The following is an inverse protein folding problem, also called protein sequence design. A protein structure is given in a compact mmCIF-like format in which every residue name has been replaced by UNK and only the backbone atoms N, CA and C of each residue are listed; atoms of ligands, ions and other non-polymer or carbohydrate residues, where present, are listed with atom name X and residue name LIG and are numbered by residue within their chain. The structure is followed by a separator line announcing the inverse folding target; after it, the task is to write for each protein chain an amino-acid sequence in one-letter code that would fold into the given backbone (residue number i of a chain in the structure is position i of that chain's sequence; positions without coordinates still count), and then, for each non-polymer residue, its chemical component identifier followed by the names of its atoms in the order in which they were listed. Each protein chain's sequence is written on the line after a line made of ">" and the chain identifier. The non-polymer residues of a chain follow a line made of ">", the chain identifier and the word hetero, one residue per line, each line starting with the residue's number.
data_IF_699242956551
#
_entry.id   IF_699242956551
#
_cell.length_a   1.000
_cell.length_b   1.000
_cell.length_c   1.000
_cell.angle_alpha   90.00
_cell.angle_beta   90.00
_cell.angle_gamma   90.00
#
_symmetry.space_group_name_H-M   'P 1'
#
loop_
_entity.id
_entity.type
_entity.pdbx_description
1 polymer ?
#
# COMPACT_ATOMS: atom_id res chain seq x y z
N UNK A 1 3.90 -10.16 -8.63
CA UNK A 1 3.65 -8.69 -8.23
C UNK A 1 2.26 -9.01 -8.30
N UNK A 2 1.71 -8.52 -7.75
CA UNK A 2 -0.38 -8.37 -8.06
C UNK A 2 0.40 -7.71 -8.87
N UNK A 3 -1.59 -7.48 -9.27
CA UNK A 3 -1.80 -6.06 -10.35
C UNK A 3 -3.36 -5.56 -9.40
N UNK A 4 -3.20 -4.51 -9.37
CA UNK A 4 -4.03 -4.02 -7.78
C UNK A 4 -5.17 -3.05 -8.72
N UNK A 5 -4.52 -2.44 -9.67
CA UNK A 5 -5.70 -2.32 -10.95
C UNK A 5 -7.13 -3.24 -11.57
N UNK A 6 -6.49 -4.31 -10.75
CA UNK A 6 -7.83 -5.33 -11.39
C UNK A 6 -8.71 -6.04 -10.09
N UNK A 7 -8.11 -5.21 -8.74
CA UNK A 7 -8.80 -5.34 -7.27
C UNK A 7 -10.63 -5.10 -7.65
N UNK A 8 -10.86 -3.50 -8.41
CA UNK A 8 -11.87 -3.33 -8.16
C UNK A 8 -13.28 -4.31 -8.90
N UNK A 9 -12.35 -4.86 -10.49
CA UNK A 9 -13.15 -5.90 -10.65
C UNK A 9 -13.46 -7.29 -10.07
N UNK A 10 -12.40 -7.72 -9.35
CA UNK A 10 -12.64 -8.89 -8.36
C UNK A 10 -13.82 -8.65 -7.23
N UNK A 11 -13.23 -7.06 -6.62
CA UNK A 11 -14.16 -6.92 -5.32
C UNK A 11 -16.08 -6.94 -5.88
N UNK A 12 -16.21 -6.43 -7.33
CA UNK A 12 -17.40 -6.61 -8.16
C UNK A 12 -18.00 -8.25 -8.16
N UNK A 13 -17.28 -9.11 -8.48
CA UNK A 13 -17.70 -10.32 -8.24
C UNK A 13 -17.95 -10.84 -6.93
N UNK A 14 -16.28 -10.72 -6.04
CA UNK A 14 -16.95 -11.45 -4.76
C UNK A 14 -18.15 -10.70 -4.40
N UNK A 15 -18.37 -9.45 -4.55
CA UNK A 15 -19.69 -8.79 -3.82
C UNK A 15 -21.06 -10.12 -4.24
N UNK A 16 -20.77 -10.21 -5.29
CA UNK A 16 -22.27 -10.94 -5.84
C UNK A 16 -22.23 -12.54 -5.51
N UNK A 17 -20.77 -12.83 -5.35
CA UNK A 17 -21.06 -14.49 -4.90
C UNK A 17 -21.04 -14.47 -3.27
N UNK A 18 -20.65 -13.24 -2.75
CA UNK A 18 -20.33 -13.50 -0.86
C UNK A 18 -21.91 -13.10 0.06
N UNK A 19 -22.86 -12.89 -1.20
CA UNK A 19 -23.97 -11.73 -0.38
C UNK A 19 -23.56 -10.97 0.44
N UNK A 20 -22.63 -10.15 -0.02
CA UNK A 20 -21.73 -8.74 1.13
C UNK A 20 -21.22 -9.36 2.21
N UNK A 21 -20.97 -10.45 2.25
CA UNK A 21 -20.00 -10.59 3.43
C UNK A 21 -18.33 -10.78 3.44
N UNK A 22 -18.40 -9.95 2.35
CA UNK A 22 -16.74 -9.96 2.25
C UNK A 22 -16.46 -8.29 2.66
N UNK A 23 -15.70 -7.92 3.05
CA UNK A 23 -15.31 -6.62 3.76
C UNK A 23 -13.78 -6.25 3.29
N UNK A 24 -13.84 -5.44 1.70
CA UNK A 24 -12.27 -5.08 1.69
C UNK A 24 -11.98 -3.50 1.94
N UNK A 25 -11.22 -3.93 3.41
CA UNK A 25 -10.78 -2.57 4.10
C UNK A 25 -9.40 -1.49 3.63
N UNK A 26 -8.66 -2.22 2.24
CA UNK A 26 -7.58 -1.59 1.25
C UNK A 26 -6.56 -1.98 1.50
N UNK A 27 -5.63 -1.39 0.91
CA UNK A 27 -4.33 -2.14 0.25
C UNK A 27 -3.21 -1.79 0.83
N UNK A 28 -2.48 -2.78 1.52
CA UNK A 28 -0.91 -1.76 2.03
C UNK A 28 -0.04 -2.78 1.05
N UNK A 29 0.89 -1.64 0.60
CA UNK A 29 2.24 -2.43 -0.27
C UNK A 29 3.44 -2.09 1.02
N UNK A 30 3.97 -3.14 0.46
CA UNK A 30 5.72 -3.25 1.17
C UNK A 30 6.64 -2.82 0.18
N UNK A 31 7.37 -1.46 0.45
CA UNK A 31 8.71 -1.26 -0.73
C UNK A 31 9.71 -1.14 -0.07
N UNK A 32 10.60 -2.00 -0.33
CA UNK A 32 12.30 -2.60 0.48
C UNK A 32 12.85 -1.49 -0.12
N UNK A 33 13.76 -0.53 0.84
CA UNK A 33 14.08 0.91 0.92
C UNK A 33 15.43 0.75 -0.52
N UNK A 34 16.32 -0.39 0.16
CA UNK A 34 17.73 -0.34 -0.23
C UNK A 34 17.26 -0.64 -1.98
N UNK A 35 16.36 -1.59 -2.82
CA UNK A 35 16.58 -1.95 -3.86
C UNK A 35 15.11 -0.98 -4.38
N UNK A 36 14.31 0.05 -3.67
CA UNK A 36 12.96 0.55 -4.01
C UNK A 36 13.37 1.45 -5.51
N UNK A 37 14.34 2.17 -5.83
CA UNK A 37 15.06 2.45 -7.06
C UNK A 37 14.79 2.04 -8.18
N UNK A 38 15.48 0.96 -8.03
CA UNK A 38 15.74 -0.22 -9.23
C UNK A 38 14.26 -1.04 -9.51
N UNK A 39 13.76 -1.29 -8.67
CA UNK A 39 12.62 -1.57 -8.75
C UNK A 39 11.64 -1.08 -9.66
N UNK A 40 10.95 0.41 -9.07
CA UNK A 40 10.35 1.76 -9.35
C UNK A 40 10.82 1.95 -10.99
N UNK A 41 11.92 2.06 -11.19
CA UNK A 41 12.09 2.48 -12.38
C UNK A 41 12.10 1.42 -13.76
N UNK A 42 11.92 0.05 -12.95
CA UNK A 42 12.07 -1.31 -14.11
C UNK A 42 10.52 -1.30 -14.25
N UNK A 43 9.85 -1.48 -13.01
CA UNK A 43 8.69 -2.12 -13.10
C UNK A 43 7.13 -1.38 -13.01
N UNK A 44 6.08 -1.19 -14.14
CA UNK A 44 5.77 -0.54 -13.97
C UNK A 44 4.33 -0.83 -12.83
N UNK A 45 4.24 -2.51 -12.66
CA UNK A 45 3.57 -2.64 -11.65
C UNK A 45 4.35 -2.46 -10.24
N UNK A 46 5.21 -1.79 -10.01
CA UNK A 46 5.65 -1.39 -8.54
C UNK A 46 5.48 0.22 -8.51
N UNK A 47 5.29 1.35 -9.78
CA UNK A 47 4.34 2.20 -9.75
C UNK A 47 2.69 1.85 -9.41
N UNK A 48 1.92 0.70 -9.91
CA UNK A 48 0.85 0.66 -9.32
C UNK A 48 0.18 0.58 -8.08
N UNK A 49 1.66 -0.57 -7.33
CA UNK A 49 1.53 -0.78 -5.82
C UNK A 49 1.69 0.43 -5.16
N UNK A 50 1.93 1.73 -5.70
CA UNK A 50 2.42 3.00 -4.85
C UNK A 50 0.90 3.47 -4.70
N UNK A 51 0.84 3.38 -6.35
CA UNK A 51 -0.63 4.56 -6.85
C UNK A 51 -1.77 4.34 -6.26
N UNK A 52 -1.67 2.80 -5.83
CA UNK A 52 -3.65 2.13 -5.43
C UNK A 52 -3.54 1.96 -3.81
N UNK A 53 -2.21 2.31 -2.96
CA UNK A 53 -2.00 1.74 -1.93
C UNK A 53 -2.79 2.53 -0.64
N UNK A 54 -3.75 2.59 0.29
CA UNK A 54 -3.70 2.90 1.17
C UNK A 54 -2.62 3.07 2.25
N UNK A 55 -2.22 2.20 2.21
CA UNK A 55 -1.05 2.14 3.39
C UNK A 55 0.91 1.83 2.27
N UNK A 56 1.46 2.54 2.60
CA UNK A 56 2.66 2.38 1.68
C UNK A 56 4.25 2.13 3.50
N UNK A 57 4.26 1.19 3.69
CA UNK A 57 5.08 0.45 4.24
C UNK A 57 6.55 0.37 3.55
N UNK A 58 7.49 1.21 4.32
CA UNK A 58 8.71 2.09 3.84
C UNK A 58 10.14 0.57 4.78
N UNK A 59 10.32 -0.49 4.16
CA UNK A 59 10.72 -1.59 5.10
C UNK A 59 12.24 -1.68 4.61
N UNK A 60 12.96 -2.64 5.47
CA UNK A 60 14.84 -2.05 5.84
C UNK A 60 15.15 -1.10 5.56
N UNK A 61 14.90 0.27 6.18
CA UNK A 61 15.35 1.30 6.55
C UNK A 61 16.70 1.55 6.94
N UNK A 62 17.36 0.42 7.34
CA UNK A 62 18.49 0.24 8.45
C UNK A 62 19.78 0.48 6.83
N UNK A 63 19.10 -0.40 6.17
CA UNK A 63 19.89 -0.64 4.46
C UNK A 63 20.33 0.90 4.45
N UNK A 64 19.98 1.49 4.09
CA UNK A 64 19.84 3.08 3.34
C UNK A 64 19.78 4.14 3.88
N UNK A 65 20.76 5.53 3.96
CA UNK A 65 21.07 6.47 4.28
C UNK A 65 19.40 7.82 4.57
N UNK A 66 19.58 8.50 5.76
CA UNK A 66 17.84 9.58 5.11
C UNK A 66 17.70 10.65 4.08
N UNK A 67 18.84 10.37 3.45
CA UNK A 67 18.84 11.33 1.78
C UNK A 67 17.99 10.23 1.11
N UNK A 68 18.32 9.07 1.11
CA UNK A 68 17.74 8.14 0.12
C UNK A 68 16.23 7.97 0.48
N UNK A 69 15.87 7.83 1.96
CA UNK A 69 14.68 7.75 2.42
C UNK A 69 13.73 8.93 2.43
N UNK A 70 14.56 10.07 2.62
CA UNK A 70 13.47 11.29 2.05
C UNK A 70 13.06 11.44 0.82
N UNK A 71 14.10 10.84 -0.40
CA UNK A 71 13.53 10.55 -1.78
C UNK A 71 12.55 9.67 -2.23
N UNK A 72 12.50 8.29 -1.52
CA UNK A 72 11.47 6.92 -1.46
C UNK A 72 10.00 7.51 -1.57
N UNK A 73 10.23 8.50 0.08
CA UNK A 73 8.97 9.49 0.42
C UNK A 73 8.52 10.51 -0.48
N UNK A 74 9.07 11.27 -0.54
CA UNK A 74 8.81 11.91 -1.95
C UNK A 74 8.19 11.68 -3.12
N UNK A 75 9.32 10.32 -3.86
CA UNK A 75 8.15 9.26 -4.57
C UNK A 75 7.18 8.93 -4.78
N UNK A 76 7.35 8.59 -3.48
CA UNK A 76 5.64 7.94 -3.09
C UNK A 76 4.95 8.98 -3.07
N UNK A 77 4.56 9.80 -2.21
CA UNK A 77 3.73 11.30 -2.27
C UNK A 77 3.24 11.75 -3.55
N UNK A 78 4.30 11.43 -4.35
CA UNK A 78 4.16 12.47 -5.60
C UNK A 78 3.62 12.15 -6.72
N UNK A 79 3.58 10.45 -6.52
CA UNK A 79 2.53 9.27 -7.26
C UNK A 79 1.23 9.18 -6.38
N UNK A 80 1.17 9.35 -5.31
CA UNK A 80 -0.23 8.56 -4.41
C UNK A 80 0.16 9.56 -2.93
N UNK A 81 -0.37 11.30 -2.95
CA UNK A 81 -0.34 11.63 -2.00
C UNK A 81 -1.29 11.00 -0.82
N UNK A 82 -2.24 10.16 -1.03
CA UNK A 82 -3.41 9.98 0.01
C UNK A 82 -2.45 8.98 0.86
N UNK A 83 -1.68 8.36 0.16
CA UNK A 83 -0.75 7.07 0.85
C UNK A 83 -0.49 7.49 2.12
N UNK A 84 -0.90 6.57 2.86
CA UNK A 84 -0.16 6.77 4.19
C UNK A 84 1.41 5.84 4.24
N UNK A 85 2.46 6.86 5.12
CA UNK A 85 3.70 6.29 4.81
C UNK A 85 4.42 5.73 6.37
N UNK A 86 4.56 4.72 6.18
CA UNK A 86 5.69 4.08 7.57
C UNK A 86 7.05 3.50 7.05
N UNK A 87 7.99 3.81 7.93
CA UNK A 87 9.21 3.50 7.96
C UNK A 87 9.49 2.32 8.97
N UNK A 88 10.11 0.98 8.65
CA UNK A 88 10.10 0.27 9.49
C UNK A 88 11.98 -0.54 8.76
N UNK A 89 12.35 -1.45 10.26
CA UNK A 89 13.11 -1.95 9.71
C UNK A 89 12.93 -3.47 10.04
N UNK A 90 13.12 -4.59 9.54
CA UNK A 90 12.65 -6.17 9.99
C UNK A 90 11.56 -6.31 9.69
N UNK A 91 10.59 -5.24 8.67
CA UNK A 91 8.97 -5.22 8.81
C UNK A 91 8.50 -4.94 10.40
N UNK A 92 9.01 -4.61 11.20
CA UNK A 92 8.42 -4.42 12.76
C UNK A 92 7.28 -3.12 12.53
N UNK A 93 6.46 -3.24 13.12
CA UNK A 93 5.24 -2.42 13.03
C UNK A 93 4.29 -2.54 13.81
N UNK A 94 3.78 -1.80 14.84
CA UNK A 94 2.64 -1.16 15.66
C UNK A 94 1.34 -2.10 15.01
N UNK A 95 1.00 -3.08 15.64
CA UNK A 95 -0.43 -3.41 14.84
C UNK A 95 -1.31 -2.76 14.85
N UNK A 96 -1.78 -2.04 15.75
CA UNK A 96 -2.91 -0.94 16.39
C UNK A 96 -3.21 0.20 14.73
N UNK A 97 -1.93 0.77 14.76
CA UNK A 97 -1.74 1.27 13.22
C UNK A 97 -2.71 0.54 11.86
N UNK A 98 -2.75 -0.81 11.63
CA UNK A 98 -3.34 -0.88 11.23
C UNK A 98 -5.02 -1.58 11.64
N UNK A 99 -5.23 -1.58 12.89
CA UNK A 99 -6.96 -1.14 12.98
C UNK A 99 -7.28 0.33 12.80
N UNK A 100 -6.69 1.41 12.98
CA UNK A 100 -6.59 2.41 13.04
C UNK A 100 -7.15 2.99 11.27
N UNK A 101 -6.04 2.40 10.39
CA UNK A 101 -6.04 3.21 9.34
C UNK A 101 -7.44 1.92 8.55
N UNK A 102 -7.57 0.78 9.05
CA UNK A 102 -8.33 -0.16 8.43
C UNK A 102 -9.74 -0.49 9.20
N UNK A 103 -10.08 0.38 10.41
CA UNK A 103 -11.33 -0.35 10.96
C UNK A 103 -12.19 -0.03 9.90
N UNK A 104 -13.07 -0.88 10.55
CA UNK A 104 -14.90 -1.30 9.43
C UNK A 104 -15.16 0.36 9.64
N UNK A 105 -15.64 0.55 8.31
CA UNK A 105 -16.07 1.96 8.47
C UNK A 105 -17.51 1.62 7.73
N UNK A 106 -18.73 2.24 8.18
CA UNK A 106 -19.97 2.32 8.15
C UNK A 106 -20.55 2.24 6.86
N UNK A 107 -19.54 3.13 5.97
CA UNK A 107 -19.89 4.13 5.12
C UNK A 107 -19.02 3.70 3.42
N UNK A 108 -18.65 2.29 3.44
CA UNK A 108 -18.61 2.07 2.11
C UNK A 108 -19.94 1.88 1.27
N UNK A 109 -20.36 2.30 0.57
CA UNK A 109 -21.16 3.13 -0.61
C UNK A 109 -21.84 1.37 -0.49
N UNK A 110 -23.39 1.78 -0.03
CA UNK A 110 -24.36 0.63 -0.74
C UNK A 110 -24.14 1.11 -1.86
N UNK A 111 -24.29 -0.22 -3.12
CA UNK A 111 -24.48 -0.06 -4.09
C UNK A 111 -25.94 -0.53 -4.24
#
# INVERSE_FOLDING_TARGET
>A
MSRPKSIDSILADVAKITDDRFDFRGMISIAEASNFNKIFKALNLAREQVAYSDLVIINKTDLVDNKELDKIESIIISLNPSAEIIKSSYSELNIDILENNFSSNKDVGKI
#
